data_IF_101954058333
#
_entry.id   IF_101954058333
#
_cell.length_a   1.000
_cell.length_b   1.000
_cell.length_c   1.000
_cell.angle_alpha   90.00
_cell.angle_beta   90.00
_cell.angle_gamma   90.00
#
_symmetry.space_group_name_H-M   'P 1'
#
loop_
_entity.id
_entity.type
_entity.pdbx_description
1 polymer ?
#
# COMPACT_ATOMS: atom_id res chain seq x y z
N UNK A 1 -15.36 -4.59 10.65
CA UNK A 1 -14.64 -4.74 11.01
C UNK A 1 -13.55 -4.41 9.53
N UNK A 2 -12.19 -3.62 9.56
CA UNK A 2 -11.40 -3.41 8.74
C UNK A 2 -10.81 -4.59 8.22
N UNK A 3 -10.97 -4.71 7.13
CA UNK A 3 -9.85 -6.08 6.84
C UNK A 3 -8.41 -6.35 6.60
N UNK A 4 -8.04 -4.65 6.86
CA UNK A 4 -6.32 -4.53 6.93
C UNK A 4 -6.08 -3.34 8.21
N UNK A 5 -5.41 -4.08 8.83
CA UNK A 5 -5.18 -2.98 10.21
C UNK A 5 -4.12 -1.92 9.82
N UNK A 6 -4.08 -0.59 11.16
CA UNK A 6 -2.99 0.62 10.15
C UNK A 6 -1.89 0.04 10.27
N UNK A 7 -1.33 -0.91 10.79
CA UNK A 7 -0.54 -1.23 10.66
C UNK A 7 0.26 -2.03 9.47
N UNK A 8 -0.48 -3.24 9.03
CA UNK A 8 -0.40 -3.56 7.75
C UNK A 8 -0.57 -2.54 6.44
N UNK A 9 -1.33 -1.62 6.53
CA UNK A 9 -1.32 -0.37 5.41
C UNK A 9 0.02 -0.11 5.33
N UNK A 10 0.33 0.29 6.85
CA UNK A 10 1.86 0.98 6.91
C UNK A 10 3.10 0.49 6.34
N UNK A 11 3.13 -1.02 6.40
CA UNK A 11 4.14 -2.43 5.98
C UNK A 11 4.21 -2.24 4.27
N UNK A 12 2.73 -1.60 3.47
CA UNK A 12 2.25 -2.09 2.59
C UNK A 12 3.08 -0.82 1.54
N UNK A 13 2.94 0.31 2.33
CA UNK A 13 3.34 1.64 2.02
C UNK A 13 4.73 2.11 1.87
N UNK A 14 5.42 1.59 3.29
CA UNK A 14 6.97 1.19 3.26
C UNK A 14 7.56 0.58 2.19
N UNK A 15 6.94 -0.44 2.18
CA UNK A 15 7.18 -1.59 1.08
C UNK A 15 7.34 -0.89 -0.31
N UNK A 16 6.52 -0.24 -0.81
CA UNK A 16 6.03 0.69 -2.15
C UNK A 16 7.29 1.47 -1.98
N UNK A 17 7.61 2.14 -1.06
CA UNK A 17 8.50 3.19 -0.91
C UNK A 17 9.97 2.79 -1.10
N UNK A 18 10.26 1.75 -0.66
CA UNK A 18 11.46 1.16 -0.48
C UNK A 18 12.04 0.23 -2.01
N UNK A 19 10.99 0.22 -2.66
CA UNK A 19 11.13 -0.63 -3.94
C UNK A 19 10.84 0.41 -4.92
N UNK A 20 11.47 1.28 -4.99
CA UNK A 20 11.17 2.58 -6.08
C UNK A 20 9.56 2.71 -6.48
N UNK A 21 8.57 2.89 -6.09
CA UNK A 21 7.14 3.10 -6.28
C UNK A 21 6.59 1.96 -7.08
N UNK A 22 7.15 0.73 -7.03
CA UNK A 22 6.92 -0.17 -7.65
C UNK A 22 5.49 -0.92 -7.06
N UNK A 23 3.89 -0.61 -7.89
CA UNK A 23 3.21 -1.17 -7.44
C UNK A 23 2.72 -2.13 -7.87
N UNK A 24 3.24 -3.23 -8.97
CA UNK A 24 3.08 -4.32 -9.43
C UNK A 24 3.58 -5.13 -8.84
N UNK A 25 5.14 -4.93 -8.14
CA UNK A 25 5.71 -5.63 -7.31
C UNK A 25 4.94 -6.03 -5.45
N UNK A 26 4.85 -4.75 -5.75
CA UNK A 26 3.92 -4.68 -3.95
C UNK A 26 2.57 -5.33 -4.10
N UNK A 27 1.85 -5.49 -5.23
CA UNK A 27 0.92 -5.75 -5.40
C UNK A 27 0.72 -7.38 -5.35
N UNK A 28 1.81 -7.98 -5.89
CA UNK A 28 2.06 -9.40 -5.60
C UNK A 28 2.42 -10.24 -4.48
N UNK A 29 3.14 -9.29 -4.28
CA UNK A 29 3.60 -9.40 -2.63
C UNK A 29 2.73 -9.93 -1.74
N UNK A 30 2.26 -8.74 -1.30
CA UNK A 30 0.87 -8.38 -0.39
C UNK A 30 -0.27 -9.13 -0.74
N UNK A 31 -0.43 -9.71 -2.15
CA UNK A 31 -1.84 -10.42 -2.84
C UNK A 31 -3.08 -9.31 -2.15
N UNK A 32 -2.71 -7.66 -2.39
CA UNK A 32 -3.76 -6.96 -2.60
C UNK A 32 -4.21 -6.36 -4.04
N UNK A 33 -5.49 -6.02 -3.87
CA UNK A 33 -5.96 -5.61 -4.99
C UNK A 33 -5.23 -4.20 -5.09
N UNK A 34 -5.06 -3.98 -6.77
CA UNK A 34 -4.82 -2.87 -7.15
C UNK A 34 -5.22 -1.58 -6.78
N UNK A 35 -7.13 -1.17 -6.75
CA UNK A 35 -7.98 -0.62 -6.25
C UNK A 35 -7.51 -0.23 -4.96
N UNK A 36 -7.33 -1.00 -4.04
CA UNK A 36 -6.61 -0.80 -2.49
C UNK A 36 -5.56 -0.30 -2.25
N UNK A 37 -4.78 -0.69 -3.00
CA UNK A 37 -3.41 -0.25 -3.25
C UNK A 37 -3.29 1.45 -3.64
N UNK A 38 -3.49 1.57 -4.73
CA UNK A 38 -4.12 3.15 -5.45
C UNK A 38 -4.87 3.75 -4.17
N UNK A 39 -5.91 3.35 -3.47
CA UNK A 39 -6.52 4.15 -2.47
C UNK A 39 -5.41 4.16 -1.16
N UNK A 40 -4.74 3.20 -0.87
CA UNK A 40 -3.93 3.77 0.31
C UNK A 40 -2.49 4.69 -0.17
N UNK A 41 -1.85 4.51 -1.07
CA UNK A 41 -0.83 5.61 -2.01
C UNK A 41 -1.46 6.59 -1.93
N UNK A 42 -2.15 6.95 -2.32
CA UNK A 42 -3.60 8.43 -2.63
C UNK A 42 -3.63 8.87 -1.03
N UNK A 43 -4.35 8.24 -0.50
CA UNK A 43 -4.30 8.79 1.50
C UNK A 43 -3.07 9.17 2.17
N UNK A 44 -1.43 8.48 1.55
CA UNK A 44 -0.76 8.44 2.04
C UNK A 44 -0.23 9.95 1.41
N UNK A 45 -0.34 10.38 0.68
CA UNK A 45 0.16 11.54 -0.24
C UNK A 45 -0.64 12.64 -0.24
N UNK A 46 -1.99 12.55 0.56
CA UNK A 46 -2.97 13.72 0.86
C UNK A 46 -2.51 13.89 2.45
N UNK A 47 -2.02 12.58 2.94
CA UNK A 47 -1.89 12.95 4.69
C UNK A 47 -0.66 13.55 4.86
N UNK A 48 0.59 13.52 3.87
CA UNK A 48 1.99 14.41 4.07
C UNK A 48 2.08 15.88 3.55
#
# INVERSE_FOLDING_TARGET
MAKYTQSFKQQVIEFYLQHNKNRSLTRQYFQVKETILRYWINQYNHTS
#
